data_IF_076255184176
#
_entry.id   IF_076255184176
#
_cell.length_a   1.000
_cell.length_b   1.000
_cell.length_c   1.000
_cell.angle_alpha   90.00
_cell.angle_beta   90.00
_cell.angle_gamma   90.00
#
_symmetry.space_group_name_H-M   'P 1'
#
loop_
_entity.id
_entity.type
_entity.pdbx_description
1 polymer ?
#
# COMPACT_ATOMS: atom_id res chain seq x y z
N UNK A 1 5.61 -14.31 3.79
CA UNK A 1 5.56 -13.12 4.33
C UNK A 1 6.53 -11.90 3.16
N UNK A 2 5.52 -11.73 1.97
CA UNK A 2 6.27 -10.52 1.67
C UNK A 2 6.58 -9.73 2.04
N UNK A 3 7.98 -9.60 1.21
CA UNK A 3 8.48 -8.22 1.87
C UNK A 3 9.33 -7.59 0.55
N UNK A 4 9.67 -6.41 0.79
CA UNK A 4 9.26 -5.36 -0.74
C UNK A 4 11.07 -4.93 -0.09
N UNK A 5 11.78 -3.91 -1.38
CA UNK A 5 12.94 -3.56 -0.96
C UNK A 5 12.48 -1.71 -1.62
N UNK A 6 12.76 -0.83 -1.07
CA UNK A 6 12.59 0.26 -1.26
C UNK A 6 14.02 0.77 -2.63
N UNK A 7 13.10 1.21 -3.80
CA UNK A 7 14.13 1.75 -4.80
C UNK A 7 14.41 2.93 -4.82
N UNK A 8 15.91 3.03 -5.44
CA UNK A 8 16.82 4.24 -4.98
C UNK A 8 16.03 5.96 -5.54
N UNK A 9 14.19 5.84 -5.95
CA UNK A 9 14.01 6.68 -5.75
C UNK A 9 12.66 6.75 -4.71
N UNK A 10 13.23 5.94 -3.67
CA UNK A 10 11.77 5.74 -2.41
C UNK A 10 10.57 5.01 -2.97
N UNK A 11 10.44 4.20 -3.60
CA UNK A 11 9.23 3.94 -4.37
C UNK A 11 9.53 2.27 -3.53
N UNK A 12 8.31 1.97 -3.38
CA UNK A 12 7.85 -0.02 -2.66
C UNK A 12 7.08 -0.43 -4.25
N UNK A 13 7.32 -1.25 -4.12
CA UNK A 13 6.50 -1.94 -4.79
C UNK A 13 5.82 -3.20 -4.03
N UNK A 14 4.21 -2.73 -4.03
CA UNK A 14 3.29 -3.74 -3.40
C UNK A 14 2.97 -5.18 -4.06
N UNK A 15 3.38 -6.57 -3.58
CA UNK A 15 3.42 -7.91 -4.59
C UNK A 15 2.04 -7.90 -4.70
N UNK A 16 1.88 -8.97 -5.66
CA UNK A 16 0.90 -8.98 -6.40
C UNK A 16 -0.61 -9.38 -5.34
N UNK A 17 0.19 -10.70 -4.49
CA UNK A 17 -0.79 -11.09 -3.62
C UNK A 17 -1.42 -10.03 -2.14
N UNK A 18 -0.99 -8.72 -2.37
CA UNK A 18 -1.28 -7.76 -1.48
C UNK A 18 -2.22 -6.68 -2.24
N UNK A 19 -1.58 -6.36 -3.34
CA UNK A 19 -2.72 -6.07 -4.32
C UNK A 19 -3.97 -6.41 -4.74
N UNK A 20 -4.25 -8.05 -4.80
CA UNK A 20 -5.32 -8.20 -5.18
C UNK A 20 -6.34 -8.22 -3.85
N UNK A 21 -5.24 -8.84 -2.64
CA UNK A 21 -6.03 -8.86 -1.13
C UNK A 21 -6.67 -7.41 -1.01
N UNK A 22 -6.18 -6.00 -1.43
CA UNK A 22 -6.85 -5.04 -1.26
C UNK A 22 -7.35 -4.73 -2.27
N UNK A 23 -7.79 -5.08 -3.35
CA UNK A 23 -8.11 -4.52 -4.75
C UNK A 23 -7.47 -3.06 -4.86
N UNK A 24 -5.95 -3.47 -5.03
CA UNK A 24 -5.31 -2.06 -5.63
C UNK A 24 -5.29 -2.11 -7.26
N UNK A 25 -5.68 -1.26 -8.07
CA UNK A 25 -5.02 -0.98 -9.56
C UNK A 25 -4.33 0.19 -9.39
N UNK A 26 -3.93 0.46 -10.92
CA UNK A 26 -3.23 1.23 -11.28
C UNK A 26 -4.41 2.92 -11.12
N UNK A 27 -3.81 3.65 -10.68
CA UNK A 27 -4.07 4.86 -10.38
C UNK A 27 -5.11 4.98 -8.72
N UNK A 28 -5.47 3.37 -8.01
CA UNK A 28 -5.65 3.89 -7.01
C UNK A 28 -4.79 4.47 -6.01
N UNK A 29 -5.74 5.26 -4.92
CA UNK A 29 -4.65 6.23 -4.42
C UNK A 29 -4.73 5.45 -3.14
N UNK A 30 -3.56 5.58 -1.91
CA UNK A 30 -3.28 5.12 -0.75
C UNK A 30 -3.40 6.17 0.34
N UNK A 31 -4.01 5.83 1.43
CA UNK A 31 -3.37 6.60 2.58
C UNK A 31 -2.65 6.15 3.61
N UNK A 32 -1.94 6.78 4.43
CA UNK A 32 -1.11 6.54 5.18
C UNK A 32 -1.20 6.92 6.52
N UNK A 33 -1.43 6.37 7.62
CA UNK A 33 -1.75 6.07 8.99
C UNK A 33 -0.69 5.49 9.71
N UNK A 34 0.06 6.03 10.48
CA UNK A 34 0.83 5.67 11.70
C UNK A 34 0.15 5.72 12.81
N UNK A 35 -0.32 4.47 12.79
CA UNK A 35 -0.93 4.07 14.68
C UNK A 35 -0.09 4.74 15.82
N UNK A 36 -0.50 4.78 16.72
CA UNK A 36 0.02 5.49 18.17
C UNK A 36 0.74 4.26 18.73
N UNK A 37 0.60 2.98 18.49
CA UNK A 37 1.63 1.71 18.56
C UNK A 37 3.20 1.74 17.57
N UNK A 38 3.24 2.55 16.58
CA UNK A 38 4.12 3.09 15.42
C UNK A 38 3.98 2.07 14.34
N UNK A 39 3.10 1.63 14.35
CA UNK A 39 2.73 0.23 12.80
C UNK A 39 2.28 1.63 11.59
N UNK A 40 2.60 1.60 10.49
CA UNK A 40 1.99 2.23 9.37
C UNK A 40 0.99 1.39 8.67
N UNK A 41 -0.29 1.52 8.81
CA UNK A 41 -0.91 1.50 7.99
C UNK A 41 -1.58 1.94 6.66
N UNK A 42 -1.49 0.94 5.48
CA UNK A 42 -1.64 1.29 4.14
C UNK A 42 -3.13 1.31 4.29
N UNK A 43 -4.20 2.25 3.43
CA UNK A 43 -5.30 2.17 3.57
C UNK A 43 -6.00 2.70 2.00
N UNK A 44 -6.34 1.79 0.84
CA UNK A 44 -7.24 2.07 -0.38
C UNK A 44 -7.91 2.99 0.08
N UNK A 45 -7.73 4.19 -0.64
CA UNK A 45 -9.23 5.46 -0.88
C UNK A 45 -9.75 4.54 -1.87
N UNK A 46 -10.59 3.75 -1.86
CA UNK A 46 -12.01 3.64 -2.78
C UNK A 46 -13.12 4.71 -2.88
N UNK A 47 -12.61 5.52 -3.66
CA UNK A 47 -13.90 6.32 -4.43
C UNK A 47 -14.49 5.09 -5.18
N UNK A 48 -15.56 5.05 -4.30
CA UNK A 48 -16.76 4.59 -5.54
C UNK A 48 -17.22 5.83 -6.29
N UNK A 49 -16.76 5.43 -7.45
CA UNK A 49 -17.47 5.87 -8.93
C UNK A 49 -18.32 5.45 -9.23
#
# INVERSE_FOLDING_TARGET
MPCATITSKGQVTIPKEIRDYLKLDTGTKVDFVITETGEVKVIPLVTNV
#
